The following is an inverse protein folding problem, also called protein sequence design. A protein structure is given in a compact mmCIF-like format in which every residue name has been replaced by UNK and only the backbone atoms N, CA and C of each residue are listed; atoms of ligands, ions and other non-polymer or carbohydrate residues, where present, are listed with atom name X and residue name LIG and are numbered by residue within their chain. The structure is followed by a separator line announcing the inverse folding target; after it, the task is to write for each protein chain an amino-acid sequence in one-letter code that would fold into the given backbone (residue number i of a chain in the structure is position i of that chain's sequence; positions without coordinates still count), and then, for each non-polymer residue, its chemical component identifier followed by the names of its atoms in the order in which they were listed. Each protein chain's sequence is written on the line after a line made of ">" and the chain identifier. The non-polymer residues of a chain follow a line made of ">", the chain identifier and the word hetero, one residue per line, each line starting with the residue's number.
data_IF_315750423362
#
_entry.id   IF_315750423362
#
_cell.length_a   1.000
_cell.length_b   1.000
_cell.length_c   1.000
_cell.angle_alpha   90.00
_cell.angle_beta   90.00
_cell.angle_gamma   90.00
#
_symmetry.space_group_name_H-M   'P 1'
#
loop_
_entity.id
_entity.type
_entity.pdbx_description
1 polymer ?
#
# COMPACT_ATOMS: atom_id res chain seq x y z
N UNK A 1 -71.27 22.35 13.29
CA UNK A 1 -69.96 22.62 14.15
C UNK A 1 -69.17 21.69 14.75
N UNK A 2 -68.36 21.36 14.24
CA UNK A 2 -67.44 20.14 14.80
C UNK A 2 -66.17 19.99 14.33
N UNK A 3 -65.32 20.73 14.21
CA UNK A 3 -64.07 20.48 13.90
C UNK A 3 -63.14 19.25 14.60
N UNK A 4 -62.40 18.39 13.42
CA UNK A 4 -61.59 17.15 13.88
C UNK A 4 -60.31 17.34 12.55
N UNK A 5 -59.37 18.13 13.14
CA UNK A 5 -58.16 17.79 13.11
C UNK A 5 -56.70 16.88 12.10
N UNK A 6 -56.38 17.73 11.60
CA UNK A 6 -55.30 17.25 10.58
C UNK A 6 -54.03 16.70 11.18
N UNK A 7 -53.62 15.70 10.84
CA UNK A 7 -52.60 15.19 11.36
C UNK A 7 -51.66 15.19 10.24
N UNK A 8 -50.17 16.02 10.34
CA UNK A 8 -49.44 16.39 9.26
C UNK A 8 -48.56 15.03 8.98
N UNK A 9 -47.80 14.30 8.09
CA UNK A 9 -47.11 12.93 8.00
C UNK A 9 -46.03 13.84 7.99
N UNK A 10 -45.06 14.21 8.95
CA UNK A 10 -44.12 14.75 8.64
C UNK A 10 -42.95 13.62 8.89
N UNK A 11 -42.93 13.60 7.58
CA UNK A 11 -41.18 12.69 7.15
C UNK A 11 -40.16 12.49 7.96
N UNK A 12 -39.40 12.28 8.77
CA UNK A 12 -38.67 12.48 9.37
C UNK A 12 -37.58 11.88 8.15
N UNK A 13 -36.99 13.09 7.23
CA UNK A 13 -35.46 12.73 6.68
C UNK A 13 -34.46 12.76 7.77
N UNK A 14 -33.97 11.17 7.77
CA UNK A 14 -33.17 10.43 8.14
C UNK A 14 -32.11 10.48 6.94
N UNK A 15 -30.97 11.97 7.14
CA UNK A 15 -29.96 12.08 6.09
C UNK A 15 -28.95 11.44 7.01
N UNK A 16 -28.72 9.98 6.16
CA UNK A 16 -27.49 9.25 6.83
C UNK A 16 -26.39 10.11 5.87
N UNK A 17 -25.68 11.12 7.15
CA UNK A 17 -24.38 11.10 6.89
C UNK A 17 -22.92 10.11 6.24
N UNK A 18 -23.22 9.39 5.22
CA UNK A 18 -22.10 8.83 4.73
C UNK A 18 -21.27 9.91 4.74
N UNK A 19 -20.76 10.01 6.44
CA UNK A 19 -19.22 9.95 6.32
C UNK A 19 -18.03 8.91 5.90
N UNK A 20 -17.41 9.02 4.95
CA UNK A 20 -16.97 7.74 4.67
C UNK A 20 -16.00 8.08 5.97
N UNK A 21 -16.25 6.26 6.55
CA UNK A 21 -15.24 6.24 7.61
C UNK A 21 -13.88 5.79 7.17
N UNK A 22 -12.97 6.57 7.34
CA UNK A 22 -11.64 6.64 7.07
C UNK A 22 -11.42 5.67 7.92
N UNK A 23 -11.04 4.16 7.91
CA UNK A 23 -11.11 3.15 8.58
C UNK A 23 -10.06 3.03 9.18
N UNK A 24 -9.42 2.91 10.06
CA UNK A 24 -7.95 3.24 10.69
C UNK A 24 -7.24 1.73 10.37
N UNK A 25 -6.23 1.73 9.80
CA UNK A 25 -4.93 0.59 9.10
C UNK A 25 -5.12 -0.27 10.40
N UNK A 26 -5.82 -1.40 10.23
CA UNK A 26 -5.65 -2.75 11.75
C UNK A 26 -5.37 -3.58 10.76
N UNK A 27 -4.71 -4.27 11.49
CA UNK A 27 -4.01 -5.86 10.62
C UNK A 27 -5.32 -6.63 10.16
N UNK A 28 -6.05 -6.64 11.26
CA UNK A 28 -7.79 -7.92 10.81
C UNK A 28 -8.31 -6.97 9.26
N UNK A 29 -7.96 -5.48 9.03
CA UNK A 29 -8.68 -4.82 7.58
C UNK A 29 -7.46 -5.17 6.67
N UNK A 30 -6.05 -4.99 7.02
CA UNK A 30 -5.65 -4.86 5.57
C UNK A 30 -5.28 -6.33 5.48
N UNK A 31 -5.20 -7.44 6.35
CA UNK A 31 -4.64 -9.38 5.67
C UNK A 31 -5.64 -9.43 4.77
N UNK A 32 -5.10 -9.97 3.76
CA UNK A 32 -5.35 -10.52 2.52
C UNK A 32 -5.27 -10.75 1.21
N UNK A 33 -5.44 -10.80 0.39
CA UNK A 33 -5.16 -11.10 -1.24
C UNK A 33 -5.84 -9.75 -1.87
N UNK A 34 -5.06 -9.34 -2.32
CA UNK A 34 -5.42 -7.73 -3.24
C UNK A 34 -4.59 -7.90 -4.24
N UNK A 35 -5.46 -7.49 -5.40
CA UNK A 35 -4.93 -7.70 -6.94
C UNK A 35 -5.37 -6.07 -7.25
N UNK A 36 -3.87 -5.36 -7.89
CA UNK A 36 -3.90 -4.35 -8.69
C UNK A 36 -5.28 -4.12 -9.76
N UNK A 37 -5.59 -2.53 -9.75
CA UNK A 37 -6.63 -2.46 -11.03
C UNK A 37 -6.27 -1.65 -11.71
N UNK A 38 -5.80 -0.48 -11.45
CA UNK A 38 -5.54 0.59 -11.92
C UNK A 38 -4.78 1.91 -10.71
N UNK A 39 -3.93 2.85 -11.89
CA UNK A 39 -3.50 3.92 -11.74
C UNK A 39 -4.37 4.81 -11.61
N UNK A 40 -4.81 6.00 -10.28
CA UNK A 40 -5.35 6.91 -10.84
C UNK A 40 -4.50 8.62 -10.61
N UNK A 41 -4.82 9.87 -11.48
CA UNK A 41 -4.41 10.95 -10.78
C UNK A 41 -5.32 11.56 -9.87
N UNK A 42 -4.83 12.57 -9.54
CA UNK A 42 -5.60 13.73 -8.82
C UNK A 42 -6.74 14.25 -9.33
N UNK A 43 -7.26 14.22 -10.52
CA UNK A 43 -8.21 14.23 -11.28
C UNK A 43 -9.24 12.84 -11.05
N UNK A 44 -8.97 11.69 -10.41
CA UNK A 44 -9.47 10.58 -10.28
C UNK A 44 -9.52 9.91 -11.71
N UNK A 45 -8.71 10.13 -12.45
CA UNK A 45 -8.52 10.33 -14.06
C UNK A 45 -7.40 8.90 -14.13
N UNK A 46 -7.69 7.55 -14.96
CA UNK A 46 -7.08 6.31 -15.11
C UNK A 46 -5.83 6.60 -15.79
N UNK A 47 -4.87 6.27 -15.74
CA UNK A 47 -3.19 6.82 -16.10
C UNK A 47 -2.51 5.40 -16.56
N UNK A 48 -2.00 5.43 -17.53
CA UNK A 48 -1.25 4.14 -18.24
C UNK A 48 0.31 4.30 -17.18
N UNK A 49 0.90 5.16 -17.85
CA UNK A 49 2.28 6.18 -16.98
C UNK A 49 2.22 6.97 -16.53
N UNK A 50 2.91 7.27 -16.05
CA UNK A 50 3.85 8.50 -14.49
C UNK A 50 5.38 8.89 -15.49
N UNK A 51 6.08 9.92 -15.06
CA UNK A 51 7.17 10.42 -14.94
C UNK A 51 7.97 10.81 -13.76
N UNK A 52 8.93 10.02 -13.64
CA UNK A 52 9.66 10.33 -12.52
C UNK A 52 10.58 10.93 -13.09
N UNK A 53 11.31 11.98 -12.28
CA UNK A 53 12.18 13.09 -12.60
C UNK A 53 13.57 12.55 -11.87
N UNK A 54 14.76 12.42 -12.42
CA UNK A 54 15.78 12.07 -11.75
C UNK A 54 16.47 12.78 -11.38
N UNK A 55 17.51 13.09 -10.58
CA UNK A 55 18.62 14.33 -9.56
C UNK A 55 18.98 14.91 -10.63
N UNK A 56 18.84 14.67 -11.77
CA UNK A 56 19.96 14.99 -12.95
C UNK A 56 18.85 15.94 -13.58
N UNK A 57 17.92 15.99 -13.36
CA UNK A 57 16.41 16.49 -14.64
C UNK A 57 15.95 16.25 -15.49
N UNK A 58 16.47 14.54 -15.32
CA UNK A 58 15.90 13.61 -16.98
C UNK A 58 14.46 13.26 -16.53
N UNK A 59 13.32 12.97 -17.06
CA UNK A 59 12.10 12.92 -17.11
C UNK A 59 11.96 10.79 -17.85
N UNK A 60 11.73 10.30 -16.87
CA UNK A 60 11.69 8.59 -17.41
C UNK A 60 10.26 8.53 -17.75
N UNK A 61 9.61 8.15 -18.50
CA UNK A 61 8.36 7.26 -18.71
C UNK A 61 8.52 5.79 -18.18
N UNK A 62 7.50 5.62 -17.39
CA UNK A 62 7.26 4.36 -16.40
C UNK A 62 5.78 4.42 -16.80
N UNK A 63 5.76 2.84 -16.65
CA UNK A 63 4.46 2.08 -16.92
C UNK A 63 3.86 2.17 -14.82
N UNK A 64 2.45 3.01 -15.28
CA UNK A 64 2.08 3.13 -13.59
C UNK A 64 1.34 2.08 -13.76
N UNK A 65 1.70 0.24 -12.79
CA UNK A 65 1.29 -0.13 -12.44
C UNK A 65 2.07 -1.18 -10.68
N UNK A 66 1.27 -1.39 -10.44
CA UNK A 66 1.61 -1.82 -8.95
C UNK A 66 1.40 -3.41 -8.94
N UNK A 67 2.34 -3.82 -8.00
CA UNK A 67 2.04 -5.79 -7.56
C UNK A 67 0.64 -6.28 -7.11
N UNK A 68 0.46 -6.77 -7.55
CA UNK A 68 -0.72 -8.11 -6.87
C UNK A 68 -0.03 -7.73 -5.38
N UNK A 69 -1.10 -7.98 -4.35
CA UNK A 69 -0.36 -7.91 -2.97
C UNK A 69 -1.18 -8.91 -2.33
N UNK A 70 -0.49 -9.78 -1.59
CA UNK A 70 -0.69 -10.55 -0.29
C UNK A 70 0.06 -10.54 0.72
N UNK A 71 -1.14 -10.16 1.85
CA UNK A 71 -0.57 -10.13 3.36
C UNK A 71 -1.35 -10.94 4.36
N UNK A 72 -0.55 -11.74 4.83
CA UNK A 72 -0.30 -12.98 5.70
C UNK A 72 -1.04 -12.86 6.92
N UNK A 73 -1.57 -13.31 7.75
CA UNK A 73 -1.95 -12.68 9.14
C UNK A 73 -1.06 -13.21 10.19
N UNK A 74 0.20 -14.42 9.16
CA UNK A 74 1.48 -14.21 10.07
C UNK A 74 2.58 -13.69 10.01
N UNK A 75 1.94 -12.46 9.08
CA UNK A 75 3.31 -11.06 9.54
C UNK A 75 4.06 -11.56 8.23
N UNK A 76 3.69 -12.49 7.31
CA UNK A 76 4.64 -12.49 5.70
C UNK A 76 3.61 -11.89 4.78
N UNK A 77 4.44 -11.42 3.63
CA UNK A 77 3.94 -10.79 2.48
C UNK A 77 4.22 -11.53 1.01
N UNK A 78 3.64 -11.41 -0.04
CA UNK A 78 4.07 -11.44 -1.45
C UNK A 78 3.64 -10.12 -2.14
N UNK A 79 4.49 -9.68 -2.85
CA UNK A 79 4.33 -8.61 -3.88
C UNK A 79 4.43 -8.76 -5.36
N UNK A 80 3.47 -9.71 -5.88
CA UNK A 80 3.80 -10.00 -7.56
C UNK A 80 4.02 -9.31 -8.23
N UNK A 81 4.85 -8.66 -9.01
CA UNK A 81 5.01 -7.86 -9.81
C UNK A 81 4.58 -8.71 -11.60
N UNK A 82 5.30 -9.81 -11.57
CA UNK A 82 5.01 -10.54 -12.78
C UNK A 82 4.72 -12.25 -12.63
N UNK A 83 4.38 -12.81 -13.12
CA UNK A 83 4.63 -14.42 -13.31
C UNK A 83 5.92 -14.78 -12.25
N UNK A 84 6.75 -14.19 -12.94
CA UNK A 84 8.43 -14.69 -12.45
C UNK A 84 9.16 -13.74 -11.70
N UNK A 85 8.59 -12.44 -11.42
CA UNK A 85 8.90 -11.55 -10.29
C UNK A 85 8.09 -11.16 -9.29
N UNK A 86 8.22 -11.62 -8.22
CA UNK A 86 7.81 -12.04 -6.66
C UNK A 86 8.48 -11.50 -5.60
N UNK A 87 8.17 -10.43 -5.12
CA UNK A 87 8.86 -9.90 -3.36
C UNK A 87 8.67 -10.83 -2.84
N UNK A 88 9.27 -11.40 -1.44
CA UNK A 88 8.72 -11.97 -0.15
C UNK A 88 9.17 -11.36 0.61
N UNK A 89 8.67 -11.67 1.90
CA UNK A 89 9.65 -10.75 3.72
C UNK A 89 8.08 -10.97 4.62
N UNK A 90 8.87 -10.09 5.08
CA UNK A 90 7.67 -9.60 6.56
C UNK A 90 6.94 -8.42 6.39
N UNK A 91 5.67 -8.42 7.10
CA UNK A 91 5.15 -6.49 7.11
C UNK A 91 4.75 -6.57 8.66
N UNK A 92 4.77 -5.25 8.77
CA UNK A 92 3.85 -4.28 10.04
C UNK A 92 3.64 -3.02 9.74
N UNK A 93 2.88 -2.52 10.57
CA UNK A 93 2.13 -1.58 10.62
C UNK A 93 3.05 -0.76 11.17
N UNK A 94 3.14 0.57 10.92
CA UNK A 94 4.08 1.60 11.56
C UNK A 94 3.88 2.77 12.00
N UNK A 95 1.99 3.20 11.00
CA UNK A 95 1.40 4.10 12.15
C UNK A 95 -0.09 3.71 11.30
N UNK A 96 -0.60 5.19 11.82
CA UNK A 96 -2.50 4.69 11.16
C UNK A 96 -2.30 4.86 9.77
N UNK A 97 -1.69 4.94 8.96
CA UNK A 97 -1.87 4.89 7.98
C UNK A 97 -0.65 4.25 7.00
N UNK A 98 0.42 3.64 7.50
CA UNK A 98 1.71 3.43 6.76
C UNK A 98 1.88 1.72 7.26
N UNK A 99 2.48 1.45 6.00
CA UNK A 99 3.00 -0.43 6.27
C UNK A 99 4.24 -0.20 5.78
N UNK A 100 5.01 -1.42 6.58
CA UNK A 100 6.43 -1.14 6.48
C UNK A 100 6.82 -2.89 5.67
N UNK A 101 7.39 -2.74 4.48
CA UNK A 101 7.82 -4.21 4.22
C UNK A 101 9.19 -4.23 4.30
N UNK A 102 9.84 -5.67 4.88
CA UNK A 102 10.90 -5.90 5.00
C UNK A 102 11.30 -7.18 4.47
N UNK A 103 12.06 -7.00 3.36
CA UNK A 103 12.42 -7.93 2.39
C UNK A 103 14.13 -8.62 3.32
N UNK A 104 13.63 -9.90 3.51
CA UNK A 104 15.20 -10.53 3.72
C UNK A 104 16.56 -10.69 2.84
N UNK A 105 17.29 -9.72 2.87
CA UNK A 105 18.33 -10.53 1.93
C UNK A 105 19.08 -11.56 2.53
N UNK A 106 19.49 -12.69 2.47
CA UNK A 106 20.67 -13.72 2.69
C UNK A 106 22.06 -13.39 2.83
N UNK A 107 22.43 -13.55 3.82
CA UNK A 107 24.11 -12.55 3.89
C UNK A 107 24.75 -13.16 2.66
N UNK A 108 24.63 -14.72 2.64
CA UNK A 108 25.53 -15.46 1.61
C UNK A 108 25.03 -15.41 -0.02
N UNK A 109 24.05 -15.11 0.03
CA UNK A 109 23.31 -14.76 -1.38
C UNK A 109 24.30 -13.59 -1.84
N UNK A 110 24.28 -13.43 -3.43
CA UNK A 110 24.69 -12.84 -4.25
C UNK A 110 25.04 -11.11 -3.91
N UNK A 111 23.56 -10.87 -3.84
CA UNK A 111 22.98 -9.52 -3.26
C UNK A 111 23.96 -9.40 -1.74
N UNK A 112 23.79 -9.93 -0.93
CA UNK A 112 24.18 -10.36 0.67
C UNK A 112 26.00 -9.83 0.30
N UNK A 113 26.28 -10.69 -0.19
CA UNK A 113 27.88 -10.44 -0.43
C UNK A 113 28.04 -9.23 -1.22
N UNK A 114 27.26 -8.08 -1.92
CA UNK A 114 27.77 -7.17 -2.44
C UNK A 114 27.23 -6.40 -1.26
N UNK A 115 26.62 -6.48 -0.41
CA UNK A 115 26.22 -5.24 0.69
C UNK A 115 27.44 -5.27 1.64
N UNK A 116 27.63 -6.38 1.93
CA UNK A 116 29.06 -6.43 2.19
C UNK A 116 30.55 -6.04 2.06
N UNK A 117 30.28 -6.41 0.64
CA UNK A 117 31.32 -5.28 -0.11
C UNK A 117 31.45 -3.82 0.31
N UNK A 118 30.08 -3.08 0.08
CA UNK A 118 29.68 -2.31 0.11
C UNK A 118 29.90 -1.24 1.89
N UNK A 119 29.64 -2.45 2.39
CA UNK A 119 29.90 -1.40 4.04
C UNK A 119 31.45 -1.60 3.78
N UNK A 120 32.29 -2.19 3.20
CA UNK A 120 33.70 -2.24 3.51
C UNK A 120 34.14 -0.81 3.05
N UNK A 121 33.99 -0.91 2.01
CA UNK A 121 33.67 0.82 1.09
C UNK A 121 33.41 1.74 1.81
N UNK A 122 32.14 2.02 2.42
CA UNK A 122 31.46 2.80 2.86
C UNK A 122 31.60 2.53 4.44
N UNK A 123 32.19 2.55 4.89
CA UNK A 123 31.89 2.24 6.79
C UNK A 123 30.69 2.92 7.66
N UNK A 124 30.73 4.00 7.23
CA UNK A 124 29.46 4.83 7.90
C UNK A 124 27.88 4.30 7.16
N UNK A 125 28.25 2.95 6.14
CA UNK A 125 26.83 2.93 5.87
C UNK A 125 26.66 1.24 6.22
N UNK A 126 25.87 1.17 7.70
CA UNK A 126 25.14 -0.01 8.11
C UNK A 126 24.01 -0.42 7.78
N UNK A 127 23.73 -1.89 7.34
CA UNK A 127 22.55 -2.08 6.88
C UNK A 127 21.85 -2.94 8.28
N UNK A 128 20.39 -2.34 8.41
CA UNK A 128 19.71 -3.43 9.33
C UNK A 128 20.44 -5.15 9.82
N UNK A 129 20.05 -5.74 10.16
CA UNK A 129 20.40 -7.34 10.20
C UNK A 129 19.05 -7.72 10.90
N UNK A 130 18.75 -8.79 10.75
CA UNK A 130 17.97 -9.47 11.48
C UNK A 130 19.16 -10.24 12.35
N UNK A 131 18.56 -11.42 13.62
CA UNK A 131 18.96 -12.10 14.57
C UNK A 131 20.57 -12.77 13.71
N UNK A 132 20.15 -13.83 12.72
CA UNK A 132 20.89 -14.77 12.12
C UNK A 132 21.62 -13.89 10.93
N UNK A 133 21.71 -12.62 11.36
CA UNK A 133 22.88 -11.76 10.35
C UNK A 133 22.60 -11.19 8.66
N UNK A 134 20.93 -11.80 8.71
CA UNK A 134 20.67 -11.08 6.68
C UNK A 134 20.38 -10.11 7.17
N UNK A 135 20.74 -9.53 6.05
CA UNK A 135 20.15 -8.16 5.46
C UNK A 135 18.82 -7.64 5.45
N UNK A 136 18.17 -6.37 5.86
CA UNK A 136 17.01 -6.42 5.75
C UNK A 136 16.95 -4.68 5.22
N UNK A 137 15.94 -4.79 4.14
CA UNK A 137 15.96 -4.03 3.13
C UNK A 137 14.30 -3.63 3.57
N UNK A 138 14.28 -2.57 3.73
CA UNK A 138 13.03 -1.68 4.10
C UNK A 138 12.28 -0.49 3.24
N UNK A 139 11.09 -1.09 3.20
CA UNK A 139 10.12 0.20 2.16
C UNK A 139 8.61 0.12 3.22
N UNK A 140 8.23 1.36 2.83
CA UNK A 140 7.17 1.44 3.45
C UNK A 140 6.26 1.97 1.99
N UNK A 141 4.62 1.79 2.30
CA UNK A 141 3.61 2.24 1.44
C UNK A 141 2.64 3.16 2.31
N UNK A 142 2.01 4.38 2.09
CA UNK A 142 1.15 4.89 2.54
C UNK A 142 -0.24 4.84 2.13
N UNK A 143 -0.90 4.12 3.40
CA UNK A 143 -2.28 4.11 2.60
C UNK A 143 -3.09 4.83 2.84
N UNK A 144 -3.87 5.44 1.91
CA UNK A 144 -4.58 6.83 2.23
C UNK A 144 -5.93 5.96 2.20
N UNK A 145 -7.14 5.60 1.79
CA UNK A 145 -7.75 4.87 2.10
C UNK A 145 -7.70 2.90 2.46
N UNK A 146 -8.62 2.83 2.95
CA UNK A 146 -8.93 1.40 3.67
C UNK A 146 -10.45 0.65 3.80
N UNK A 147 -10.96 0.20 2.93
CA UNK A 147 -12.24 -0.73 3.30
C UNK A 147 -12.15 -1.84 2.90
N UNK A 148 -13.25 -2.59 3.28
CA UNK A 148 -13.09 -3.94 3.05
C UNK A 148 -13.22 -4.86 1.95
N UNK A 149 -13.13 -3.84 0.74
CA UNK A 149 -13.20 -4.13 -0.94
C UNK A 149 -12.10 -3.55 -1.38
N UNK A 150 -11.59 -2.56 -0.83
CA UNK A 150 -10.83 -1.46 -1.41
C UNK A 150 -9.41 -0.79 -0.86
N UNK A 151 -8.42 -1.03 -1.34
CA UNK A 151 -7.11 -0.34 -0.55
C UNK A 151 -6.34 1.14 -1.43
N UNK A 152 -6.28 1.94 -0.97
CA UNK A 152 -5.63 2.91 -2.16
C UNK A 152 -4.63 3.43 -1.57
N UNK A 153 -3.18 3.25 -2.03
CA UNK A 153 -2.36 3.48 -1.92
C UNK A 153 -0.95 4.77 -2.59
N UNK A 154 -0.63 5.66 -2.25
CA UNK A 154 -0.06 6.85 -2.51
C UNK A 154 1.08 6.15 -3.63
N UNK A 155 1.20 6.78 -4.49
CA UNK A 155 2.27 6.39 -5.82
C UNK A 155 2.67 7.33 -6.85
N UNK A 156 3.95 8.07 -6.38
CA UNK A 156 4.92 8.61 -7.11
C UNK A 156 3.81 9.86 -6.37
N UNK A 157 4.63 11.02 -7.46
CA UNK A 157 3.81 12.77 -6.91
C UNK A 157 2.65 12.33 -7.61
N UNK A 158 1.27 12.76 -6.55
CA UNK A 158 0.25 13.00 -7.45
C UNK A 158 -0.81 12.17 -7.86
N UNK A 159 -0.23 10.32 -7.65
CA UNK A 159 -0.88 9.50 -7.67
C UNK A 159 -1.49 8.25 -7.05
N UNK A 160 -2.16 7.58 -7.32
CA UNK A 160 -2.56 6.20 -6.13
C UNK A 160 -3.12 5.29 -7.16
N UNK A 161 -2.14 4.05 -6.58
CA UNK A 161 -2.86 2.78 -7.06
C UNK A 161 -3.94 2.15 -6.01
N UNK A 162 -4.66 1.47 -6.93
CA UNK A 162 -6.47 1.16 -6.81
C UNK A 162 -6.22 -0.24 -6.49
N UNK A 163 -6.68 -0.90 -5.51
CA UNK A 163 -6.52 -2.65 -5.48
C UNK A 163 -7.88 -2.92 -4.86
N UNK A 164 -8.05 -4.31 -5.19
CA UNK A 164 -9.72 -4.96 -4.80
C UNK A 164 -8.97 -5.74 -4.14
N UNK A 165 -9.98 -5.91 -3.01
CA UNK A 165 -9.84 -7.34 -2.58
C UNK A 165 -10.25 -8.42 -2.84
N UNK A 166 -9.32 -9.61 -2.83
CA UNK A 166 -9.80 -10.87 -3.46
C UNK A 166 -10.96 -11.64 -2.45
N UNK A 167 -12.30 -11.76 -2.75
CA UNK A 167 -12.91 -12.34 -2.12
C UNK A 167 -12.89 -14.08 -2.70
N UNK A 168 -12.50 -15.17 -1.48
CA UNK A 168 -12.37 -16.18 -1.75
C UNK A 168 -14.03 -17.16 -1.11
#
# INVERSE_FOLDING_TARGET
>A
MKIKIKLPVLFLLFCTTLFGQKNELTEKNIVGKWNFTKTIDKHNQEVKYVYRTYPNGEKMKIVASGPDITLNSDGTYLKKFTKENTDSGNWKIISESEIEYQMVIPKDSRQGKLIIQTEKFMPNKKWRKDENGNFLDASSDKIIELTLTEMKIEYEKDYILIYKKVIE
#
